data_IF_423295215019
#
_entry.id   IF_423295215019
#
_cell.length_a   1.000
_cell.length_b   1.000
_cell.length_c   1.000
_cell.angle_alpha   90.00
_cell.angle_beta   90.00
_cell.angle_gamma   90.00
#
_symmetry.space_group_name_H-M   'P 1'
#
loop_
_entity.id
_entity.type
_entity.pdbx_description
1 polymer ?
#
# COMPACT_ATOMS: atom_id res chain seq x y z
N UNK A 1 -32.80 1.16 23.43
CA UNK A 1 -32.12 2.27 22.40
C UNK A 1 -31.44 1.99 20.98
N UNK A 2 -31.40 2.53 20.09
CA UNK A 2 -30.91 2.22 18.39
C UNK A 2 -29.73 1.80 18.67
N UNK A 3 -29.30 0.73 18.31
CA UNK A 3 -28.04 0.49 18.28
C UNK A 3 -27.44 1.68 16.39
N UNK A 4 -26.70 2.52 17.05
CA UNK A 4 -25.99 3.48 15.98
C UNK A 4 -24.69 2.10 15.31
N UNK A 5 -25.19 2.34 14.33
CA UNK A 5 -24.69 1.84 12.98
C UNK A 5 -23.78 2.45 12.14
N UNK A 6 -22.69 2.45 11.73
CA UNK A 6 -21.67 2.95 10.99
C UNK A 6 -22.53 3.78 9.18
N UNK A 7 -22.52 4.79 9.52
CA UNK A 7 -23.48 5.52 8.17
C UNK A 7 -22.67 5.26 7.10
N UNK A 8 -23.76 4.84 6.35
CA UNK A 8 -23.31 4.48 5.05
C UNK A 8 -23.44 5.28 3.74
N UNK A 9 -22.37 6.49 4.13
CA UNK A 9 -22.46 7.68 3.27
C UNK A 9 -21.59 7.75 1.96
N UNK A 10 -21.26 6.81 1.84
CA UNK A 10 -19.65 7.03 0.88
C UNK A 10 -20.32 6.35 -0.47
N UNK A 11 -20.32 7.46 -1.21
CA UNK A 11 -20.94 7.06 -3.10
C UNK A 11 -20.09 5.87 -3.64
N UNK A 12 -20.58 5.01 -4.62
CA UNK A 12 -19.80 4.40 -5.26
C UNK A 12 -18.43 4.76 -6.00
N UNK A 13 -18.44 6.17 -6.00
CA UNK A 13 -17.23 6.67 -6.65
C UNK A 13 -16.02 7.06 -5.66
N UNK A 14 -16.92 7.58 -4.66
CA UNK A 14 -15.49 7.76 -3.46
C UNK A 14 -14.70 6.03 -3.38
N UNK A 15 -15.63 4.92 -2.95
CA UNK A 15 -15.42 4.11 -2.78
C UNK A 15 -13.76 3.41 -4.09
N UNK A 16 -14.40 3.82 -5.18
CA UNK A 16 -13.22 3.31 -6.46
C UNK A 16 -12.20 4.07 -6.04
N UNK A 17 -11.91 5.27 -6.10
CA UNK A 17 -11.66 6.00 -5.71
C UNK A 17 -10.09 5.82 -4.35
N UNK A 18 -11.08 5.65 -3.17
CA UNK A 18 -10.52 5.35 -2.02
C UNK A 18 -9.66 4.46 -2.56
N UNK A 19 -9.74 3.04 -3.80
CA UNK A 19 -9.28 2.11 -3.96
C UNK A 19 -8.00 2.60 -4.68
N UNK A 20 -7.61 3.44 -5.54
CA UNK A 20 -7.03 4.30 -6.60
C UNK A 20 -5.99 4.64 -5.58
N UNK A 21 -6.43 5.81 -5.17
CA UNK A 21 -5.60 6.88 -4.27
C UNK A 21 -5.05 6.25 -3.19
N UNK A 22 -5.63 4.63 -2.94
CA UNK A 22 -4.93 3.96 -1.85
C UNK A 22 -3.90 3.02 -2.23
N UNK A 23 -3.97 2.50 -3.88
CA UNK A 23 -2.58 2.26 -4.53
C UNK A 23 -1.64 2.82 -4.75
N UNK A 24 -2.01 4.31 -4.98
CA UNK A 24 -1.20 5.32 -5.62
C UNK A 24 -0.81 6.18 -4.26
N UNK A 25 0.51 5.85 -3.48
CA UNK A 25 0.76 6.61 -2.10
C UNK A 25 2.13 6.51 -2.15
N UNK A 26 2.92 6.56 -1.19
CA UNK A 26 4.22 6.86 -0.75
C UNK A 26 5.10 5.70 -1.98
N UNK A 27 4.66 4.16 -0.91
CA UNK A 27 5.43 3.31 -1.62
C UNK A 27 6.62 4.10 -3.43
N UNK A 28 5.00 4.39 -4.08
CA UNK A 28 5.47 4.67 -5.58
C UNK A 28 6.31 6.13 -5.58
N UNK A 29 6.08 7.05 -4.82
CA UNK A 29 6.00 8.27 -4.63
C UNK A 29 7.80 8.49 -4.30
N UNK A 30 8.06 8.17 -3.19
CA UNK A 30 9.47 7.89 -2.16
C UNK A 30 10.59 6.66 -2.45
N UNK A 31 9.59 5.64 -1.81
CA UNK A 31 9.40 4.53 -2.27
C UNK A 31 10.45 3.88 -3.11
N UNK A 32 10.19 4.26 -4.42
CA UNK A 32 10.87 4.04 -5.59
C UNK A 32 12.03 5.00 -5.94
N UNK A 33 12.47 6.16 -5.12
CA UNK A 33 13.70 6.75 -4.97
C UNK A 33 14.87 5.93 -4.59
N UNK A 34 14.43 4.98 -3.35
CA UNK A 34 15.50 4.10 -2.69
C UNK A 34 15.89 2.92 -3.22
N UNK A 35 14.74 2.74 -4.58
CA UNK A 35 14.23 1.80 -5.10
C UNK A 35 15.13 1.40 -6.28
N UNK A 36 15.47 2.83 -6.85
CA UNK A 36 15.97 2.84 -8.49
C UNK A 36 17.68 2.91 -7.93
N UNK A 37 17.88 3.62 -7.09
CA UNK A 37 19.51 3.49 -5.93
C UNK A 37 19.33 1.97 -6.04
N UNK A 38 18.93 1.54 -5.35
CA UNK A 38 19.36 -0.04 -5.26
C UNK A 38 19.05 -0.92 -6.36
N UNK A 39 18.38 -1.13 -7.34
CA UNK A 39 17.82 -2.16 -8.74
C UNK A 39 18.67 -1.31 -9.92
N UNK A 40 18.55 0.11 -9.73
CA UNK A 40 18.81 0.73 -11.36
C UNK A 40 17.49 0.66 -12.32
N UNK A 41 18.02 0.30 -13.35
CA UNK A 41 16.67 0.14 -14.29
C UNK A 41 15.85 -0.99 -14.16
N UNK A 42 16.64 -2.09 -13.19
CA UNK A 42 16.15 -3.23 -13.35
C UNK A 42 15.11 -3.27 -12.20
N UNK A 43 14.43 -1.98 -12.25
CA UNK A 43 13.31 -1.92 -11.02
C UNK A 43 12.07 -2.12 -11.65
N UNK A 44 11.80 -2.03 -13.29
CA UNK A 44 11.08 -1.90 -14.27
C UNK A 44 10.68 -3.97 -13.68
N UNK A 45 11.35 -4.45 -14.36
CA UNK A 45 11.45 -6.03 -13.66
C UNK A 45 10.74 -5.94 -12.39
N UNK A 46 10.79 -5.55 -11.62
CA UNK A 46 10.70 -5.95 -9.89
C UNK A 46 9.27 -5.31 -9.60
N UNK A 47 9.24 -4.22 -10.52
CA UNK A 47 7.65 -3.57 -10.86
C UNK A 47 6.59 -4.28 -11.42
N UNK A 48 6.83 -5.53 -12.43
CA UNK A 48 6.25 -5.80 -13.13
C UNK A 48 6.40 -7.33 -12.77
N UNK A 49 6.94 -7.67 -12.05
CA UNK A 49 7.22 -9.47 -11.22
C UNK A 49 6.09 -9.47 -10.23
N UNK A 50 6.09 -8.10 -9.12
CA UNK A 50 5.30 -8.27 -8.12
C UNK A 50 3.96 -7.53 -8.51
N UNK A 51 3.94 -7.01 -9.54
CA UNK A 51 2.58 -6.41 -10.13
C UNK A 51 2.29 -7.68 -10.57
N UNK A 52 2.25 -8.55 -11.29
CA UNK A 52 1.87 -9.38 -11.97
C UNK A 52 1.28 -10.63 -10.99
N UNK A 53 2.48 -10.63 -10.15
CA UNK A 53 2.05 -11.66 -8.93
C UNK A 53 0.94 -11.50 -8.00
N UNK A 54 0.81 -9.75 -7.38
CA UNK A 54 -0.35 -9.27 -7.07
C UNK A 54 -1.67 -9.40 -8.02
N UNK A 55 -1.90 -9.48 -9.29
CA UNK A 55 -2.23 -9.67 -10.32
C UNK A 55 -3.48 -11.02 -9.52
N UNK A 56 -2.82 -11.62 -9.66
CA UNK A 56 -3.40 -13.09 -9.42
C UNK A 56 -3.58 -13.14 -8.02
N UNK A 57 -3.05 -12.17 -7.20
CA UNK A 57 -3.80 -12.51 -5.59
C UNK A 57 -5.05 -11.89 -5.80
N UNK A 58 -5.18 -10.72 -6.31
CA UNK A 58 -6.75 -10.14 -6.66
C UNK A 58 -7.43 -11.37 -7.20
N UNK A 59 -7.24 -11.85 -8.21
CA UNK A 59 -7.57 -13.05 -8.99
C UNK A 59 -8.42 -13.88 -8.10
N UNK A 60 -7.96 -14.48 -7.13
CA UNK A 60 -7.87 -15.55 -6.31
C UNK A 60 -8.70 -14.90 -4.75
N UNK A 61 -8.30 -13.71 -4.09
CA UNK A 61 -9.36 -12.85 -3.71
C UNK A 61 -10.78 -12.54 -4.55
N UNK A 62 -10.75 -12.56 -5.53
CA UNK A 62 -11.97 -11.77 -6.11
C UNK A 62 -13.16 -13.24 -6.54
N UNK A 63 -12.51 -14.25 -6.85
CA UNK A 63 -13.19 -15.46 -7.22
C UNK A 63 -13.49 -15.95 -5.65
N UNK A 64 -13.02 -15.48 -4.52
CA UNK A 64 -13.37 -15.88 -2.95
C UNK A 64 -14.63 -15.39 -2.83
N UNK A 65 -14.46 -13.97 -3.12
CA UNK A 65 -15.39 -13.03 -2.56
C UNK A 65 -16.87 -13.30 -3.22
N UNK A 66 -16.68 -14.30 -4.47
CA UNK A 66 -17.73 -13.97 -5.42
C UNK A 66 -18.62 -15.88 -5.29
N UNK A 67 -17.85 -16.32 -4.35
CA UNK A 67 -18.13 -17.48 -4.10
C UNK A 67 -19.68 -17.92 -3.67
N UNK A 68 -20.70 -17.16 -3.39
CA UNK A 68 -21.45 -17.19 -2.98
C UNK A 68 -22.33 -17.68 -1.48
N UNK A 69 -20.90 -17.61 -1.06
CA UNK A 69 -20.71 -18.18 0.01
C UNK A 69 -20.98 -16.55 1.28
N UNK A 70 -21.11 -16.05 0.89
CA UNK A 70 -21.55 -14.23 1.43
C UNK A 70 -20.88 -13.32 2.53
N UNK A 71 -19.23 -13.89 1.86
CA UNK A 71 -18.12 -12.86 2.64
C UNK A 71 -18.19 -11.83 1.99
N UNK A 72 -18.09 -10.80 3.43
CA UNK A 72 -17.63 -9.46 3.47
C UNK A 72 -16.33 -8.73 3.66
N UNK A 73 -15.38 -9.69 3.95
CA UNK A 73 -13.86 -9.04 4.15
C UNK A 73 -13.05 -10.93 4.43
N UNK A 74 -12.08 -10.63 4.41
CA UNK A 74 -11.12 -11.65 3.87
C UNK A 74 -10.60 -12.50 4.94
N UNK A 75 -11.15 -11.65 6.41
CA UNK A 75 -11.05 -12.46 7.57
C UNK A 75 -11.76 -13.45 7.45
N UNK A 76 -13.27 -13.61 7.53
CA UNK A 76 -14.34 -14.15 7.17
C UNK A 76 -14.32 -15.38 6.43
N UNK A 77 -13.15 -15.72 5.06
CA UNK A 77 -13.09 -17.09 4.58
C UNK A 77 -11.48 -17.28 5.00
N UNK A 78 -10.72 -16.32 5.65
CA UNK A 78 -9.47 -17.19 6.82
C UNK A 78 -9.96 -17.79 7.86
N UNK A 79 -10.93 -17.31 8.38
CA UNK A 79 -11.64 -18.15 9.70
C UNK A 79 -12.31 -19.20 9.03
N UNK A 80 -12.82 -19.20 8.38
CA UNK A 80 -13.88 -20.75 7.45
C UNK A 80 -12.75 -21.86 6.93
N UNK A 81 -12.28 -21.34 5.68
CA UNK A 81 -11.68 -22.02 5.05
C UNK A 81 -9.68 -22.77 6.16
N UNK A 82 -9.44 -21.54 6.88
CA UNK A 82 -7.85 -22.04 8.01
C UNK A 82 -8.50 -22.40 8.80
N UNK A 83 -9.28 -21.57 9.84
CA UNK A 83 -9.69 -21.70 11.15
C UNK A 83 -9.50 -20.52 12.02
N UNK A 84 -10.68 -20.21 12.72
CA UNK A 84 -10.78 -19.49 14.01
C UNK A 84 -9.49 -18.59 14.09
N UNK A 85 -8.47 -19.00 14.55
CA UNK A 85 -6.93 -18.17 15.10
C UNK A 85 -6.47 -17.76 13.35
N UNK A 86 -6.53 -18.28 12.37
CA UNK A 86 -5.86 -17.55 11.04
C UNK A 86 -6.67 -16.33 11.08
N UNK A 87 -8.43 -16.20 11.06
CA UNK A 87 -9.31 -15.14 11.52
C UNK A 87 -8.58 -13.86 11.96
N UNK A 88 -8.39 -14.49 13.48
CA UNK A 88 -8.15 -13.42 14.39
C UNK A 88 -6.27 -12.68 14.24
N UNK A 89 -5.53 -13.65 13.99
CA UNK A 89 -4.31 -12.95 13.52
C UNK A 89 -4.31 -11.93 12.33
N UNK A 90 -5.31 -12.69 11.59
CA UNK A 90 -5.22 -11.64 10.01
C UNK A 90 -5.77 -10.42 10.29
N UNK A 91 -6.81 -10.17 11.13
CA UNK A 91 -7.56 -8.98 11.00
C UNK A 91 -6.60 -8.27 11.84
N UNK A 92 -6.16 -8.47 13.48
CA UNK A 92 -5.16 -7.43 13.74
C UNK A 92 -3.59 -7.62 13.16
N UNK A 93 -3.30 -8.58 12.68
CA UNK A 93 -2.24 -8.11 11.46
C UNK A 93 -2.13 -6.76 9.84
N UNK A 94 -3.65 -7.45 9.92
CA UNK A 94 -4.17 -6.24 8.90
C UNK A 94 -4.31 -5.04 9.36
N UNK A 95 -5.05 -4.86 10.69
CA UNK A 95 -4.69 -3.62 11.11
C UNK A 95 -3.55 -2.84 11.29
N UNK A 96 -2.70 -4.19 12.14
CA UNK A 96 -1.09 -3.58 12.53
C UNK A 96 -0.27 -3.05 11.01
N UNK A 97 -0.83 -3.84 10.05
CA UNK A 97 0.03 -3.28 8.26
C UNK A 97 -0.82 -1.95 8.11
N UNK A 98 -1.69 -1.74 8.39
CA UNK A 98 -2.45 -0.15 7.93
C UNK A 98 -1.95 1.45 9.00
N UNK A 99 -1.56 0.61 10.03
CA UNK A 99 -0.82 1.47 11.10
C UNK A 99 0.42 1.78 10.54
N UNK A 100 1.37 0.62 10.22
CA UNK A 100 2.62 0.67 9.66
C UNK A 100 2.62 1.87 8.45
N UNK A 101 1.57 1.54 7.15
CA UNK A 101 1.67 1.94 6.11
C UNK A 101 1.41 3.62 6.42
N UNK A 102 0.63 4.08 7.08
CA UNK A 102 0.33 5.14 7.41
C UNK A 102 1.31 6.49 8.85
N UNK A 103 2.28 5.11 9.39
CA UNK A 103 3.58 5.43 9.79
C UNK A 103 4.61 6.26 8.37
N UNK A 104 4.87 5.21 7.48
CA UNK A 104 5.34 5.46 6.21
C UNK A 104 4.86 6.39 5.98
N UNK A 105 3.74 7.16 5.57
CA UNK A 105 3.00 7.89 4.91
C UNK A 105 3.30 9.49 5.92
N UNK A 106 2.98 9.47 7.23
CA UNK A 106 3.68 10.88 7.82
C UNK A 106 4.85 10.65 7.69
N UNK A 107 5.84 9.94 7.57
CA UNK A 107 7.15 10.14 7.59
C UNK A 107 7.80 10.99 6.01
N UNK A 108 6.82 10.40 5.16
CA UNK A 108 7.09 11.21 3.80
C UNK A 108 6.63 12.30 3.92
N UNK A 109 5.82 12.48 4.46
CA UNK A 109 5.11 14.21 4.58
C UNK A 109 6.37 15.25 5.30
N UNK A 110 6.91 14.35 6.15
CA UNK A 110 8.04 15.27 6.86
C UNK A 110 9.36 15.41 5.62
N UNK A 111 9.63 14.29 4.81
CA UNK A 111 10.85 14.55 3.75
C UNK A 111 10.14 15.41 2.69
N UNK A 112 8.80 15.61 2.23
CA UNK A 112 8.36 16.09 1.44
C UNK A 112 8.09 17.82 1.83
N UNK A 113 8.20 18.13 3.06
CA UNK A 113 7.92 19.69 3.60
C UNK A 113 8.99 20.15 3.78
N UNK A 114 10.34 19.15 3.25
CA UNK A 114 12.41 19.61 4.02
C UNK A 114 12.67 20.32 2.26
N UNK A 115 11.41 19.63 1.36
CA UNK A 115 11.67 20.77 0.25
C UNK A 115 11.91 21.90 0.31
N UNK A 116 10.79 22.85 1.18
CA UNK A 116 10.66 24.21 0.86
C UNK A 116 10.97 24.05 2.58
N UNK A 117 10.97 23.72 3.55
CA UNK A 117 11.55 24.40 4.92
C UNK A 117 12.67 23.62 5.28
N UNK A 118 13.91 23.77 5.99
CA UNK A 118 14.59 23.22 6.85
C UNK A 118 13.80 23.10 8.01
N UNK A 119 13.16 22.15 8.50
CA UNK A 119 12.43 22.07 9.66
C UNK A 119 12.65 20.13 9.84
N UNK A 120 12.41 19.69 11.15
CA UNK A 120 13.12 18.46 11.89
C UNK A 120 11.94 17.84 11.08
N UNK A 121 11.85 16.37 10.40
CA UNK A 121 10.87 15.80 9.68
C UNK A 121 9.40 15.38 10.68
N UNK A 122 9.72 14.89 12.29
CA UNK A 122 8.97 14.92 12.54
C UNK A 122 7.90 15.97 13.09
N UNK A 123 8.09 16.90 12.89
CA UNK A 123 6.96 18.51 13.49
C UNK A 123 6.00 18.43 12.03
N UNK A 124 6.35 18.43 10.70
CA UNK A 124 5.74 18.40 10.12
C UNK A 124 4.86 17.04 9.97
N UNK A 125 5.21 15.66 10.13
CA UNK A 125 4.72 14.34 10.43
C UNK A 125 3.10 14.74 11.58
N UNK A 126 3.96 15.12 12.55
CA UNK A 126 2.96 15.59 13.44
C UNK A 126 1.86 16.13 13.37
N UNK A 127 2.22 17.33 12.57
CA UNK A 127 0.94 18.62 11.96
C UNK A 127 0.15 17.56 11.23
N UNK A 128 0.63 16.89 10.03
CA UNK A 128 -0.23 16.41 9.48
C UNK A 128 -1.10 15.60 10.35
N UNK A 129 -0.46 14.37 11.01
CA UNK A 129 -1.27 13.64 11.54
C UNK A 129 -2.88 14.26 13.07
N UNK A 130 -2.08 15.33 13.22
CA UNK A 130 -3.14 15.75 13.84
C UNK A 130 -4.59 16.49 13.16
N UNK A 131 -3.59 17.27 12.13
CA UNK A 131 -4.86 17.55 11.19
C UNK A 131 -5.89 16.44 10.68
N UNK A 132 -5.11 15.23 10.17
CA UNK A 132 -5.97 13.89 9.85
C UNK A 132 -7.32 13.46 10.85
N UNK A 133 -6.37 13.61 12.23
CA UNK A 133 -7.27 13.28 13.02
C UNK A 133 -8.18 14.12 13.25
N UNK A 134 -8.32 15.31 13.34
CA UNK A 134 -9.33 16.28 13.83
C UNK A 134 -10.37 16.24 11.81
N UNK A 135 -9.72 15.71 10.79
CA UNK A 135 -10.62 15.47 10.04
C UNK A 135 -11.93 14.70 9.98
N UNK A 136 -10.92 13.55 10.32
CA UNK A 136 -11.84 12.37 10.22
C UNK A 136 -13.01 12.03 11.38
N UNK A 137 -12.72 13.09 12.73
CA UNK A 137 -13.52 13.31 13.93
C UNK A 137 -14.60 14.06 13.13
N UNK A 138 -14.60 14.84 12.50
CA UNK A 138 -15.31 15.73 11.87
C UNK A 138 -16.85 15.01 11.07
N UNK A 139 -16.66 14.84 10.17
CA UNK A 139 -17.32 14.02 8.53
C UNK A 139 -16.91 12.61 8.06
N UNK A 140 -17.40 12.32 7.59
CA UNK A 140 -17.54 10.81 6.79
C UNK A 140 -17.48 11.36 5.64
N UNK A 141 -18.65 12.46 5.50
CA UNK A 141 -18.36 12.99 4.10
C UNK A 141 -17.51 14.18 3.32
N UNK A 142 -16.88 14.86 4.28
CA UNK A 142 -15.77 15.64 3.41
C UNK A 142 -14.87 14.58 3.77
N UNK A 143 -14.31 13.72 4.09
CA UNK A 143 -12.99 12.45 3.69
C UNK A 143 -13.52 12.18 2.17
N UNK A 144 -14.58 11.83 2.09
CA UNK A 144 -14.60 10.82 0.41
C UNK A 144 -14.99 12.30 -0.70
N UNK A 145 -15.27 13.34 -0.22
CA UNK A 145 -14.82 14.36 -1.12
C UNK A 145 -13.33 14.72 -1.20
N UNK A 146 -12.53 15.33 0.12
CA UNK A 146 -11.15 15.21 -0.35
C UNK A 146 -10.40 14.22 -0.81
N UNK A 147 -10.48 13.02 -0.60
CA UNK A 147 -9.95 11.89 -1.48
C UNK A 147 -10.35 11.82 -2.73
N UNK A 148 -11.53 12.39 -3.22
CA UNK A 148 -12.28 12.32 -4.45
C UNK A 148 -10.99 13.26 -5.50
N UNK A 149 -10.62 14.49 -4.85
CA UNK A 149 -9.95 15.49 -5.62
C UNK A 149 -8.30 15.04 -5.70
N UNK A 150 -7.95 14.39 -4.45
CA UNK A 150 -6.62 14.35 -4.14
C UNK A 150 -6.18 12.88 -5.27
N UNK A 151 -7.47 12.12 -5.39
CA UNK A 151 -6.94 11.04 -6.18
C UNK A 151 -7.06 11.37 -8.05
N UNK A 152 -8.14 12.05 -8.25
CA UNK A 152 -7.36 12.90 -9.76
C UNK A 152 -6.25 13.53 -9.93
N UNK A 153 -5.96 14.62 -8.42
CA UNK A 153 -4.56 15.14 -8.96
C UNK A 153 -3.20 14.03 -9.04
N UNK A 154 -2.96 13.40 -8.47
CA UNK A 154 -1.73 12.28 -8.62
C UNK A 154 -2.34 11.54 -9.77
N UNK A 155 -3.31 10.55 -10.29
CA UNK A 155 -3.26 10.36 -11.52
C UNK A 155 -2.72 11.31 -12.65
N UNK A 156 -3.43 13.04 -12.78
CA UNK A 156 -3.78 13.85 -13.89
C UNK A 156 -1.78 13.74 -13.92
N UNK A 157 -1.27 14.07 -12.54
CA UNK A 157 0.54 14.57 -12.42
C UNK A 157 0.99 13.76 -13.14
N UNK A 158 0.85 12.11 -12.51
CA UNK A 158 1.30 10.89 -13.36
C UNK A 158 1.29 11.10 -14.99
N UNK A 159 -0.17 11.24 -15.34
CA UNK A 159 -0.23 10.84 -16.59
C UNK A 159 0.92 12.09 -17.23
N UNK A 160 0.72 13.87 -16.60
CA UNK A 160 1.51 14.69 -17.24
C UNK A 160 2.64 14.18 -17.16
N UNK A 161 3.14 13.51 -16.36
CA UNK A 161 4.93 13.34 -15.84
C UNK A 161 5.30 12.12 -17.17
N UNK A 162 4.57 11.35 -17.86
CA UNK A 162 4.50 10.42 -18.90
C UNK A 162 4.55 11.36 -20.23
N UNK A 163 3.47 11.92 -20.38
CA UNK A 163 3.43 12.53 -21.22
C UNK A 163 5.03 13.69 -21.79
N UNK A 164 4.75 14.49 -20.98
CA UNK A 164 6.32 15.49 -20.78
C UNK A 164 7.39 14.48 -21.23
N UNK A 165 7.76 13.62 -20.15
CA UNK A 165 9.01 12.57 -20.92
C UNK A 165 9.35 12.20 -22.07
N UNK A 166 7.70 11.87 -22.65
CA UNK A 166 7.80 11.24 -23.77
C UNK A 166 7.86 12.53 -24.78
N UNK A 167 7.58 13.40 -24.73
CA UNK A 167 7.80 14.33 -25.43
C UNK A 167 9.17 14.60 -25.69
N UNK A 168 9.92 15.20 -24.16
CA UNK A 168 11.35 15.23 -24.29
C UNK A 168 12.17 14.45 -24.76
N UNK A 169 11.90 12.74 -24.83
CA UNK A 169 12.47 11.62 -25.19
C UNK A 169 12.21 11.96 -27.19
N UNK A 170 10.97 12.46 -27.04
CA UNK A 170 11.06 12.66 -28.74
C UNK A 170 11.94 13.47 -29.84
N UNK A 171 11.95 15.06 -28.73
CA UNK A 171 12.84 16.18 -28.81
C UNK A 171 14.19 16.01 -29.04
N UNK A 172 14.47 14.41 -28.19
CA UNK A 172 16.02 14.71 -27.24
C UNK A 172 16.64 16.01 -26.37
N UNK A 173 16.09 16.37 -25.87
CA UNK A 173 16.14 17.51 -24.80
C UNK A 173 17.24 16.80 -24.20
N UNK A 174 18.43 18.24 -24.20
CA UNK A 174 19.34 17.62 -22.95
C UNK A 174 18.80 18.50 -21.78
N UNK A 175 18.97 17.95 -20.33
CA UNK A 175 19.08 17.62 -19.33
C UNK A 175 20.75 18.37 -18.77
N UNK A 176 20.25 19.31 -17.71
CA UNK A 176 21.77 19.01 -17.10
C UNK A 176 22.57 18.02 -16.74
N UNK A 177 21.77 17.12 -16.79
CA UNK A 177 22.67 15.89 -16.36
C UNK A 177 23.08 14.34 -17.40
N UNK A 178 22.44 14.95 -18.74
CA UNK A 178 22.73 14.23 -19.87
C UNK A 178 21.37 14.49 -20.78
N UNK A 179 21.71 14.03 -22.16
CA UNK A 179 20.33 13.33 -23.04
C UNK A 179 18.99 13.30 -22.38
N UNK A 180 17.89 12.93 -22.71
CA UNK A 180 17.06 12.30 -22.32
C UNK A 180 16.78 11.29 -23.81
N UNK A 181 17.02 10.27 -23.27
CA UNK A 181 17.61 9.04 -24.25
C UNK A 181 17.37 7.86 -23.93
N UNK A 182 16.22 7.05 -24.63
CA UNK A 182 16.54 5.35 -24.46
C UNK A 182 17.59 4.78 -23.81
N UNK A 183 18.88 5.25 -24.10
CA UNK A 183 20.00 4.76 -23.67
C UNK A 183 20.22 4.69 -22.18
N UNK A 184 20.17 5.57 -21.63
CA UNK A 184 19.75 5.96 -19.99
C UNK A 184 19.99 4.48 -19.27
N UNK A 185 18.84 3.83 -19.74
CA UNK A 185 18.21 2.69 -19.48
C UNK A 185 19.38 1.08 -19.17
N UNK A 186 20.34 1.44 -20.07
CA UNK A 186 21.83 0.63 -20.26
C UNK A 186 22.98 0.93 -20.25
N UNK A 187 23.43 2.39 -20.76
CA UNK A 187 24.64 3.00 -20.68
C UNK A 187 25.10 3.29 -19.13
N UNK A 188 24.27 3.51 -18.35
CA UNK A 188 25.15 3.55 -17.01
C UNK A 188 25.13 2.34 -16.26
N UNK A 189 26.04 1.15 -16.98
CA UNK A 189 25.63 -0.17 -15.90
C UNK A 189 25.34 -1.27 -16.35
N UNK A 190 24.92 -0.83 -17.61
CA UNK A 190 23.17 -1.87 -17.93
C UNK A 190 22.16 -2.25 -17.50
N UNK A 191 21.23 -2.97 -17.19
CA UNK A 191 20.10 -2.65 -16.60
C UNK A 191 19.81 -3.61 -15.32
N UNK A 192 21.17 -4.15 -14.94
CA UNK A 192 21.55 -4.82 -13.55
C UNK A 192 22.90 -4.11 -13.02
N UNK A 193 22.78 -2.50 -12.65
CA UNK A 193 24.50 -2.22 -12.24
C UNK A 193 24.48 -2.18 -11.06
N UNK A 194 23.87 -2.72 -10.55
CA UNK A 194 24.11 -3.48 -9.20
C UNK A 194 23.98 -4.90 -8.71
N UNK A 195 23.99 -5.64 -10.18
CA UNK A 195 24.10 -6.90 -10.38
C UNK A 195 22.27 -7.13 -10.03
N UNK A 196 22.52 -8.78 -9.59
CA UNK A 196 20.99 -9.24 -8.94
C UNK A 196 21.39 -8.83 -7.56
N UNK A 197 21.94 -8.78 -6.99
CA UNK A 197 21.58 -8.57 -5.40
C UNK A 197 20.94 -7.07 -5.87
N UNK A 198 21.45 -5.71 -6.16
CA UNK A 198 20.65 -4.86 -5.87
C UNK A 198 19.12 -4.87 -6.51
N UNK A 199 18.70 -5.90 -7.91
CA UNK A 199 17.09 -6.08 -7.78
C UNK A 199 16.40 -6.31 -6.75
N UNK A 200 16.79 -7.73 -6.53
CA UNK A 200 16.55 -8.34 -4.96
C UNK A 200 16.30 -7.52 -4.00
N UNK A 201 17.08 -6.79 -3.40
CA UNK A 201 17.21 -5.71 -2.65
C UNK A 201 15.99 -4.80 -2.64
N UNK A 202 15.35 -4.50 -4.31
CA UNK A 202 14.60 -4.05 -4.19
C UNK A 202 13.23 -4.28 -4.18
N UNK A 203 12.99 -5.90 -4.42
CA UNK A 203 11.65 -6.08 -4.28
C UNK A 203 10.55 -5.91 -3.15
N UNK A 204 11.53 -5.50 -1.84
CA UNK A 204 10.64 -5.46 -0.62
C UNK A 204 9.70 -3.98 -1.06
N UNK A 205 10.60 -2.92 -1.49
CA UNK A 205 10.17 -1.69 -1.52
C UNK A 205 8.57 -1.55 -2.50
N UNK A 206 9.37 -2.38 -3.43
CA UNK A 206 8.28 -2.58 -4.55
C UNK A 206 7.15 -3.22 -4.10
N UNK A 207 7.18 -4.13 -3.25
CA UNK A 207 6.27 -4.94 -2.69
C UNK A 207 5.41 -3.92 -1.64
N UNK A 208 5.99 -2.99 -0.71
CA UNK A 208 5.09 -1.96 0.03
C UNK A 208 4.83 -1.20 -1.25
N UNK A 209 5.33 -0.93 -2.10
CA UNK A 209 4.54 0.34 -3.48
C UNK A 209 3.07 0.00 -3.79
N UNK A 210 3.06 -1.42 -3.53
CA UNK A 210 1.47 -2.41 -4.05
C UNK A 210 0.26 -2.60 -2.99
N UNK A 211 0.77 -2.04 -1.73
CA UNK A 211 -0.31 -1.95 -0.30
C UNK A 211 -1.36 -1.14 -0.77
N UNK A 212 -2.63 -1.73 -0.37
CA UNK A 212 -3.64 -0.96 -0.79
C UNK A 212 -4.33 -2.06 -2.43
N UNK A 213 -3.96 -2.81 -2.65
CA UNK A 213 -4.31 -3.41 -3.68
C UNK A 213 -5.73 -4.28 -3.26
N UNK A 214 -5.27 -4.90 -2.29
CA UNK A 214 -6.13 -5.67 -1.58
C UNK A 214 -7.35 -4.84 -1.38
N UNK A 215 -8.12 -3.45 -1.29
CA UNK A 215 -8.95 -2.29 -0.47
C UNK A 215 -10.32 -2.74 -1.78
N UNK A 216 -9.70 -3.62 -2.33
CA UNK A 216 -10.78 -3.79 -3.60
C UNK A 216 -11.35 -5.27 -3.08
N UNK A 217 -10.64 -5.86 -2.13
CA UNK A 217 -11.76 -6.75 -1.22
C UNK A 217 -12.57 -6.06 -0.07
N UNK A 218 -11.97 -5.13 0.23
CA UNK A 218 -13.03 -4.54 1.49
C UNK A 218 -13.94 -3.76 1.09
N UNK A 219 -13.17 -2.93 -0.01
CA UNK A 219 -14.62 -2.25 -0.91
C UNK A 219 -16.06 -3.56 -1.37
N UNK A 220 -15.77 -4.94 -1.45
CA UNK A 220 -16.54 -5.53 -2.05
C UNK A 220 -17.95 -5.30 -1.25
N UNK A 221 -18.38 -5.46 0.23
CA UNK A 221 -19.05 -5.15 1.05
C UNK A 221 -19.78 -4.10 1.00
N UNK A 222 -19.30 -3.07 0.71
CA UNK A 222 -19.91 -1.62 0.46
C UNK A 222 -20.26 -1.49 -0.69
N UNK A 223 -20.02 -2.22 -1.52
CA UNK A 223 -20.51 -2.22 -3.46
C UNK A 223 -22.11 -2.54 -3.81
N UNK A 224 -22.69 -2.11 -4.25
CA UNK A 224 -24.33 -1.81 -4.75
C UNK A 224 -23.98 -3.08 -5.63
N UNK A 225 -22.92 -3.03 -6.19
CA UNK A 225 -22.72 -4.78 -7.35
C UNK A 225 -21.81 -5.08 -7.55
N UNK A 226 -21.34 -5.74 -6.46
CA UNK A 226 -20.45 -6.42 -6.07
C UNK A 226 -20.23 -8.05 -7.55
N UNK A 227 -20.86 -8.32 -7.75
CA UNK A 227 -20.73 -8.76 -9.13
C UNK A 227 -20.30 -8.64 -10.27
N UNK A 228 -20.37 -7.28 -10.54
CA UNK A 228 -19.97 -6.57 -11.70
C UNK A 228 -18.32 -5.64 -11.47
N UNK A 229 -18.79 -5.60 -10.34
CA UNK A 229 -17.57 -4.16 -9.70
C UNK A 229 -16.44 -4.86 -9.47
N UNK A 230 -16.30 -5.79 -8.45
CA UNK A 230 -15.49 -6.67 -8.03
C UNK A 230 -14.33 -6.94 -9.56
N UNK A 231 -14.64 -7.73 -10.81
CA UNK A 231 -14.26 -7.94 -11.10
C UNK A 231 -13.86 -6.88 -12.18
N UNK A 232 -14.46 -5.96 -12.66
CA UNK A 232 -14.00 -4.65 -13.43
C UNK A 232 -12.90 -4.03 -12.68
N UNK A 233 -12.62 -4.24 -10.90
CA UNK A 233 -12.04 -3.27 -10.38
C UNK A 233 -10.26 -4.27 -10.41
N UNK A 234 -10.67 -5.49 -10.60
CA UNK A 234 -9.71 -6.43 -10.35
C UNK A 234 -8.68 -6.56 -11.90
N UNK A 235 -9.86 -6.67 -13.30
CA UNK A 235 -9.66 -6.68 -14.31
C UNK A 235 -8.32 -5.23 -15.03
N UNK A 236 -8.68 -4.73 -14.03
CA UNK A 236 -8.09 -3.06 -13.98
C UNK A 236 -6.47 -2.86 -13.61
N UNK A 237 -6.56 -3.42 -12.88
CA UNK A 237 -4.74 -3.69 -11.80
C UNK A 237 -4.08 -4.00 -13.01
N UNK A 238 -3.88 -4.84 -13.99
CA UNK A 238 -2.39 -4.53 -14.86
C UNK A 238 -2.53 -3.50 -15.10
N UNK A 239 -3.48 -2.71 -15.81
CA UNK A 239 -3.43 -1.72 -17.22
C UNK A 239 -2.74 -0.43 -15.68
N UNK A 240 -2.87 -0.24 -14.27
CA UNK A 240 -2.28 0.66 -13.39
C UNK A 240 -1.25 0.14 -13.21
N UNK A 241 -0.95 -0.76 -13.11
CA UNK A 241 0.58 -1.32 -13.07
C UNK A 241 1.57 -1.02 -13.84
N UNK A 242 1.10 -1.07 -15.39
CA UNK A 242 1.90 -0.52 -16.86
C UNK A 242 1.50 0.69 -16.67
N UNK A 243 0.51 1.58 -16.33
CA UNK A 243 0.61 2.81 -16.69
C UNK A 243 1.40 3.65 -15.13
N UNK A 244 1.16 3.45 -14.39
CA UNK A 244 1.46 4.37 -12.67
C UNK A 244 2.78 3.93 -12.44
N UNK A 245 3.30 2.31 -12.41
CA UNK A 245 4.38 2.37 -12.01
C UNK A 245 5.30 1.90 -12.98
N UNK A 246 5.33 1.21 -13.88
CA UNK A 246 6.33 0.81 -14.66
C UNK A 246 6.60 1.68 -15.86
N UNK A 247 5.56 2.49 -16.77
CA UNK A 247 5.23 3.46 -17.66
C UNK A 247 6.27 4.88 -16.82
N UNK A 248 6.01 5.28 -15.75
CA UNK A 248 6.39 6.37 -15.26
C UNK A 248 7.45 6.18 -14.49
N UNK A 249 8.08 5.02 -14.36
CA UNK A 249 9.37 5.07 -13.94
C UNK A 249 10.13 4.48 -14.79
N UNK A 250 9.75 4.03 -16.15
CA UNK A 250 10.54 4.10 -17.62
C UNK A 250 10.71 4.91 -17.97
N UNK A 251 10.15 6.30 -18.03
CA UNK A 251 10.28 7.89 -18.56
C UNK A 251 11.15 8.31 -17.74
N UNK A 252 11.11 8.15 -16.03
CA UNK A 252 11.78 9.05 -15.34
C UNK A 252 13.47 8.53 -15.61
N UNK A 253 13.67 6.90 -15.56
CA UNK A 253 14.89 6.43 -15.99
C UNK A 253 15.67 7.02 -17.48
N UNK A 254 14.62 7.05 -18.73
CA UNK A 254 14.92 7.43 -19.82
C UNK A 254 15.37 9.02 -19.36
N UNK A 255 14.48 10.13 -18.76
CA UNK A 255 14.77 11.42 -18.86
C UNK A 255 16.09 11.26 -17.84
N UNK A 256 16.36 10.71 -17.04
CA UNK A 256 17.31 11.00 -15.87
C UNK A 256 17.92 9.63 -15.84
N UNK A 257 19.61 9.68 -15.76
CA UNK A 257 20.20 8.54 -15.45
C UNK A 257 19.93 8.18 -13.86
N UNK A 258 19.69 7.21 -13.74
CA UNK A 258 19.27 6.52 -12.68
C UNK A 258 20.64 6.83 -11.28
N UNK A 259 21.87 7.05 -12.04
CA UNK A 259 23.32 7.72 -10.90
C UNK A 259 22.57 8.89 -10.66
N UNK A 260 21.93 9.82 -11.19
CA UNK A 260 21.33 10.98 -10.58
C UNK A 260 20.06 11.48 -9.69
N UNK A 261 19.68 10.06 -9.02
CA UNK A 261 18.66 10.41 -8.64
C UNK A 261 18.92 9.90 -7.24
N UNK A 262 18.45 10.87 -6.11
CA UNK A 262 18.48 10.47 -4.72
C UNK A 262 17.64 9.35 -3.84
N UNK A 263 17.74 8.59 -2.94
CA UNK A 263 17.45 7.73 -2.56
C UNK A 263 15.91 8.38 -1.83
N UNK A 264 16.66 9.96 -1.39
CA UNK A 264 16.27 10.46 -0.05
C UNK A 264 14.74 10.99 -0.74
N UNK A 265 14.84 11.27 -2.02
CA UNK A 265 13.91 12.45 -2.20
C UNK A 265 12.77 11.18 -3.24
N UNK A 266 11.85 11.76 -3.79
CA UNK A 266 10.93 11.29 -4.71
C UNK A 266 11.55 11.47 -6.59
N UNK A 267 11.62 10.66 -6.90
CA UNK A 267 12.46 11.12 -8.40
C UNK A 267 11.37 11.31 -9.27
N UNK A 268 9.95 11.71 -8.90
CA UNK A 268 9.09 12.12 -9.64
C UNK A 268 9.27 13.72 -9.45
N UNK A 269 9.32 14.12 -8.28
CA UNK A 269 10.50 15.24 -8.20
C UNK A 269 11.47 15.96 -8.71
N UNK A 270 12.29 14.49 -9.16
CA UNK A 270 13.41 15.05 -9.36
C UNK A 270 13.77 15.32 -10.55
N UNK A 271 13.03 14.66 -11.67
CA UNK A 271 12.88 14.69 -12.39
C UNK A 271 12.52 16.16 -13.31
N UNK A 272 11.85 17.06 -12.87
CA UNK A 272 11.23 18.46 -13.26
C UNK A 272 12.53 19.08 -12.86
N UNK A 273 13.28 19.00 -11.60
CA UNK A 273 14.36 20.06 -10.70
C UNK A 273 15.64 19.72 -11.98
N UNK A 274 15.99 18.67 -12.38
CA UNK A 274 16.90 18.27 -13.03
C UNK A 274 16.65 18.32 -14.48
N UNK A 275 15.49 18.77 -15.20
CA UNK A 275 15.08 19.31 -16.27
C UNK A 275 14.97 20.75 -15.80
N UNK A 276 15.42 21.62 -15.38
CA UNK A 276 15.52 23.06 -15.16
C UNK A 276 13.96 23.67 -15.05
N UNK A 277 13.30 22.86 -14.32
CA UNK A 277 12.09 23.82 -14.70
C UNK A 277 11.61 23.76 -12.79
N UNK A 278 12.28 24.35 -12.03
CA UNK A 278 11.82 24.24 -10.14
C UNK A 278 10.56 24.68 -10.01
N UNK A 279 9.45 25.28 -10.75
CA UNK A 279 8.58 25.65 -10.66
C UNK A 279 7.50 24.43 -10.32
N UNK A 280 7.52 23.85 -11.57
CA UNK A 280 7.16 22.38 -11.68
C UNK A 280 7.62 21.09 -10.58
N UNK A 281 9.07 21.65 -10.17
CA UNK A 281 9.24 20.40 -9.12
C UNK A 281 8.42 20.97 -7.75
N UNK A 282 8.27 21.95 -7.79
CA UNK A 282 7.62 22.55 -6.42
C UNK A 282 6.30 22.01 -6.34
N UNK A 283 5.55 22.43 -7.52
CA UNK A 283 4.13 21.86 -7.85
C UNK A 283 3.90 20.13 -7.64
N UNK A 284 4.94 19.21 -8.02
CA UNK A 284 5.21 17.63 -8.07
C UNK A 284 5.32 17.76 -6.63
N UNK A 285 5.97 18.43 -5.81
CA UNK A 285 6.50 18.03 -4.51
C UNK A 285 5.05 18.10 -3.81
N UNK A 286 4.39 19.27 -4.19
CA UNK A 286 2.91 19.63 -3.10
C UNK A 286 1.65 18.44 -3.62
N UNK A 287 1.91 17.71 -5.03
CA UNK A 287 1.14 16.74 -5.35
C UNK A 287 1.44 15.46 -4.38
N UNK A 288 2.87 14.96 -4.60
CA UNK A 288 3.36 13.87 -3.56
C UNK A 288 2.89 13.68 -2.11
N UNK A 289 3.25 15.14 -1.60
CA UNK A 289 3.13 15.48 -0.27
C UNK A 289 1.17 15.16 -0.25
N UNK A 290 0.69 16.08 -0.72
CA UNK A 290 -0.85 16.04 -0.45
C UNK A 290 -1.26 14.24 -0.94
N UNK A 291 -0.36 13.50 -1.44
CA UNK A 291 -0.76 12.15 -1.94
C UNK A 291 -0.25 10.91 -0.59
N UNK A 292 0.76 11.50 -0.22
CA UNK A 292 1.35 10.88 1.11
C UNK A 292 -0.21 11.42 2.40
N UNK A 293 -0.77 12.83 2.67
CA UNK A 293 -1.75 12.79 3.64
C UNK A 293 -3.08 12.28 3.14
N UNK A 294 -3.42 12.05 1.74
CA UNK A 294 -4.50 11.32 1.42
C UNK A 294 -4.16 9.79 1.59
N UNK A 295 -3.24 9.14 1.49
CA UNK A 295 -2.77 7.71 2.00
C UNK A 295 -2.70 7.39 3.38
N UNK A 296 -2.54 8.44 4.24
CA UNK A 296 -2.70 8.12 5.54
C UNK A 296 -3.86 8.65 6.26
N UNK A 297 -4.76 9.21 5.29
CA UNK A 297 -5.73 9.89 5.93
C UNK A 297 -7.10 8.67 5.68
N UNK A 298 -6.96 7.73 4.65
CA UNK A 298 -7.33 6.15 3.99
C UNK A 298 -6.69 5.39 4.96
N UNK A 299 -5.69 5.18 5.65
CA UNK A 299 -4.97 4.36 6.85
C UNK A 299 -5.68 4.65 7.99
N UNK A 300 -5.96 6.12 8.41
CA UNK A 300 -6.36 6.13 9.78
C UNK A 300 -7.85 5.92 9.59
N UNK A 301 -8.70 6.08 8.53
CA UNK A 301 -9.92 6.02 8.03
C UNK A 301 -10.01 4.15 8.03
N UNK A 302 -9.15 3.17 7.69
CA UNK A 302 -9.49 1.94 7.70
C UNK A 302 -9.39 1.55 8.75
N UNK A 303 -8.12 1.86 9.58
CA UNK A 303 -7.94 1.07 10.95
C UNK A 303 -8.95 1.41 12.06
N UNK A 304 -9.82 2.22 11.96
CA UNK A 304 -10.58 2.49 13.17
C UNK A 304 -11.88 1.93 12.66
N UNK A 305 -12.18 1.58 12.17
CA UNK A 305 -12.38 0.39 11.35
C UNK A 305 -12.67 -1.04 11.54
N UNK A 306 -11.53 -1.64 11.06
CA UNK A 306 -11.37 -2.78 11.70
C UNK A 306 -10.99 -3.08 13.17
N UNK A 307 -10.51 -1.89 13.99
CA UNK A 307 -10.36 -2.29 15.57
C UNK A 307 -11.89 -2.48 15.91
N UNK A 308 -13.20 -1.24 15.34
CA UNK A 308 -13.94 -1.15 15.57
C UNK A 308 -14.77 -2.65 15.31
N UNK A 309 -14.76 -3.43 14.20
CA UNK A 309 -15.25 -4.51 13.81
C UNK A 309 -14.64 -5.56 14.81
N UNK A 310 -13.52 -5.53 15.28
CA UNK A 310 -12.63 -6.68 15.81
C UNK A 310 -13.22 -6.80 17.02
N UNK A 311 -13.66 -4.91 17.73
CA UNK A 311 -14.13 -5.16 18.92
C UNK A 311 -15.32 -6.03 19.08
N UNK A 312 -16.50 -5.62 17.46
CA UNK A 312 -17.76 -5.78 17.68
C UNK A 312 -18.10 -7.27 18.00
N UNK A 313 -16.81 -8.04 17.39
CA UNK A 313 -16.33 -9.35 16.91
C UNK A 313 -16.27 -9.82 18.54
N UNK A 314 -16.09 -9.20 19.31
CA UNK A 314 -15.68 -9.50 21.06
C UNK A 314 -13.83 -9.95 20.70
N UNK A 315 -13.05 -9.34 19.49
CA UNK A 315 -11.61 -9.59 19.33
C UNK A 315 -11.02 -8.63 19.86
N UNK A 316 -11.11 -7.65 20.06
CA UNK A 316 -10.92 -6.25 20.62
C UNK A 316 -11.55 -5.54 21.82
N UNK A 317 -10.96 -4.95 23.00
CA UNK A 317 -11.82 -4.29 23.91
C UNK A 317 -13.16 -3.31 23.46
N UNK A 318 -13.70 -3.93 24.20
CA UNK A 318 -15.21 -3.19 23.81
C UNK A 318 -15.69 -1.34 23.64
N UNK A 319 -14.25 -0.89 24.47
CA UNK A 319 -14.58 0.73 24.26
C UNK A 319 -14.29 1.05 22.53
N UNK A 320 -13.58 0.38 21.93
CA UNK A 320 -12.92 0.45 20.95
C UNK A 320 -14.20 0.36 19.64
N UNK A 321 -15.73 -0.25 20.02
CA UNK A 321 -16.72 -0.26 19.72
C UNK A 321 -17.78 0.87 19.90
N UNK A 322 -17.37 1.90 20.28
CA UNK A 322 -17.99 3.25 20.72
C UNK A 322 -17.94 3.85 19.80
N UNK A 323 -19.28 4.49 19.24
CA UNK A 323 -19.10 5.03 18.30
C UNK A 323 -19.55 6.67 18.52
N UNK A 324 -18.95 8.02 17.60
CA UNK A 324 -19.38 9.33 18.39
C UNK A 324 -20.85 9.81 17.97
N UNK A 325 -20.91 11.47 18.17
CA UNK A 325 -22.55 12.24 17.46
C UNK A 325 -22.67 11.34 16.16
N UNK A 326 -20.89 11.50 15.37
CA UNK A 326 -21.33 11.43 13.40
C UNK A 326 -21.30 10.18 13.42
N UNK A 327 -21.17 8.88 14.25
CA UNK A 327 -21.03 7.81 13.42
C UNK A 327 -19.91 7.33 13.75
N UNK A 328 -18.95 8.20 14.34
CA UNK A 328 -17.30 7.57 13.84
C UNK A 328 -16.87 6.82 14.80
N UNK A 329 -15.89 5.66 14.75
CA UNK A 329 -15.70 5.15 15.93
C UNK A 329 -14.49 5.65 16.73
N UNK A 330 -14.53 6.67 17.54
CA UNK A 330 -13.60 7.58 18.50
C UNK A 330 -12.47 7.02 18.68
N UNK A 331 -12.91 6.07 19.38
CA UNK A 331 -11.46 5.82 20.41
C UNK A 331 -10.90 4.58 19.30
N UNK A 332 -11.28 4.05 18.63
CA UNK A 332 -10.53 2.89 17.99
C UNK A 332 -9.73 4.24 17.02
N UNK A 333 -10.00 5.07 16.12
CA UNK A 333 -9.38 5.88 15.79
C UNK A 333 -8.39 6.70 16.70
N UNK A 334 -8.51 7.36 17.69
CA UNK A 334 -7.22 7.89 18.66
C UNK A 334 -6.41 6.85 19.03
N UNK A 335 -6.81 5.55 19.24
CA UNK A 335 -5.79 4.78 19.67
C UNK A 335 -5.35 4.31 18.41
N UNK A 336 -5.65 4.64 17.32
CA UNK A 336 -4.82 3.90 15.60
C UNK A 336 -3.98 5.30 15.62
N UNK A 337 -3.95 6.42 16.10
CA UNK A 337 -3.38 7.77 15.65
C UNK A 337 -2.46 7.57 16.73
N UNK A 338 -2.59 7.29 17.97
CA UNK A 338 -1.26 7.45 18.98
C UNK A 338 -0.50 6.38 18.51
N UNK A 339 -0.46 5.28 18.04
CA UNK A 339 0.52 4.25 17.42
C UNK A 339 0.92 4.78 16.12
N UNK A 340 0.34 5.45 15.39
CA UNK A 340 0.67 6.24 14.07
C UNK A 340 1.76 7.32 14.86
N UNK A 341 1.53 7.99 15.73
CA UNK A 341 2.40 8.64 16.31
C UNK A 341 4.06 8.44 16.87
N UNK A 342 4.00 7.52 16.53
CA UNK A 342 5.36 6.52 16.92
C UNK A 342 6.11 6.77 15.89
N UNK A 343 5.91 6.33 14.64
CA UNK A 343 6.25 6.61 13.35
C UNK A 343 6.94 8.13 13.12
N UNK A 344 6.35 9.24 13.71
CA UNK A 344 6.74 11.01 13.93
C UNK A 344 8.01 10.80 14.98
N UNK A 345 7.80 10.23 16.14
CA UNK A 345 9.23 9.61 16.71
C UNK A 345 10.34 9.09 16.28
N UNK A 346 10.07 7.82 15.33
CA UNK A 346 11.00 7.18 14.80
C UNK A 346 11.62 8.17 13.23
N UNK A 347 10.90 9.11 13.13
CA UNK A 347 11.47 10.04 12.11
C UNK A 347 12.68 11.36 12.91
N UNK A 348 12.45 10.98 14.42
CA UNK A 348 13.10 11.72 15.23
C UNK A 348 14.35 11.22 15.55
N UNK A 349 14.06 9.90 15.55
CA UNK A 349 15.01 8.81 16.43
C UNK A 349 16.41 8.62 15.42
N UNK A 350 15.77 7.71 14.28
CA UNK A 350 16.65 7.60 13.13
C UNK A 350 16.20 7.98 11.78
N UNK A 351 15.85 9.03 11.59
CA UNK A 351 15.32 9.84 10.51
C UNK A 351 15.53 9.41 8.94
N UNK A 352 16.77 8.66 8.55
CA UNK A 352 17.31 7.88 7.88
C UNK A 352 16.89 6.96 6.98
N UNK A 353 16.63 5.73 8.31
CA UNK A 353 16.07 4.57 8.71
C UNK A 353 14.65 4.32 8.97
N UNK A 354 14.01 5.38 9.64
CA UNK A 354 12.90 5.06 9.96
C UNK A 354 12.07 4.98 8.75
N UNK A 355 11.63 5.30 7.36
CA UNK A 355 10.98 4.75 6.52
C UNK A 355 11.14 3.40 5.90
N UNK A 356 12.52 3.03 5.60
CA UNK A 356 12.76 1.55 5.36
C UNK A 356 12.15 1.04 6.29
N UNK A 357 12.28 0.71 7.91
CA UNK A 357 11.99 0.19 9.32
C UNK A 357 10.45 -0.17 9.08
N UNK A 358 9.75 0.99 9.03
CA UNK A 358 8.05 0.58 9.26
C UNK A 358 8.03 0.61 7.56
N UNK A 359 8.14 0.91 6.46
CA UNK A 359 7.53 -0.10 5.06
C UNK A 359 8.09 -1.67 4.99
N UNK A 360 9.03 -1.73 5.26
CA UNK A 360 9.88 -3.25 5.18
C UNK A 360 8.69 -4.24 6.39
N UNK A 361 8.68 -3.29 7.46
CA UNK A 361 7.50 -4.29 8.61
C UNK A 361 6.20 -4.17 8.49
N UNK A 362 5.14 -3.22 7.28
CA UNK A 362 4.13 -2.96 6.83
C UNK A 362 4.88 -4.31 5.81
N UNK A 363 5.24 -4.58 4.37
CA UNK A 363 6.03 -5.46 3.29
C UNK A 363 5.47 -6.98 3.86
N UNK A 364 6.23 -7.21 5.09
CA UNK A 364 6.14 -8.33 5.89
C UNK A 364 4.85 -8.66 6.12
N UNK A 365 4.05 -7.68 7.03
CA UNK A 365 2.52 -8.34 7.30
C UNK A 365 1.99 -8.09 6.20
N UNK A 366 1.81 -7.26 5.17
CA UNK A 366 1.16 -7.78 3.59
C UNK A 366 1.62 -8.83 3.00
N UNK A 367 2.90 -9.53 2.72
CA UNK A 367 3.03 -10.35 2.38
C UNK A 367 2.28 -11.82 3.40
N UNK A 368 1.31 -11.47 4.85
CA UNK A 368 1.00 -12.73 5.33
C UNK A 368 -0.26 -12.78 4.94
N UNK A 369 -0.83 -11.50 5.01
CA UNK A 369 -2.39 -10.81 4.39
C UNK A 369 -2.83 -11.66 2.94
N UNK A 370 -1.91 -11.44 2.23
CA UNK A 370 -1.73 -12.02 0.68
C UNK A 370 -1.40 -13.59 0.26
N UNK A 371 -0.47 -14.64 1.43
CA UNK A 371 -0.80 -15.65 1.84
C UNK A 371 -1.65 -16.38 2.12
N UNK A 372 -2.50 -15.74 3.25
CA UNK A 372 -3.63 -16.35 3.57
C UNK A 372 -4.89 -16.09 2.36
N UNK A 373 -5.42 -15.33 2.30
CA UNK A 373 -5.95 -15.45 0.40
C UNK A 373 -5.50 -16.43 -0.02
N UNK A 374 -4.39 -16.18 -0.41
CA UNK A 374 -3.95 -17.85 -1.75
C UNK A 374 -4.15 -18.85 -0.92
N UNK A 375 -4.32 -19.08 0.72
CA UNK A 375 -3.76 -20.81 1.28
C UNK A 375 -5.95 -20.89 1.29
N UNK A 376 -6.30 -19.71 1.83
CA UNK A 376 -7.70 -19.84 1.53
C UNK A 376 -8.34 -20.05 0.11
N UNK A 377 -7.80 -19.70 -0.93
CA UNK A 377 -8.25 -20.31 -2.11
C UNK A 377 -8.01 -21.22 -2.60
N UNK A 378 -6.41 -21.90 -1.91
CA UNK A 378 -6.13 -23.25 -2.02
C UNK A 378 -7.20 -24.21 -1.55
N UNK A 379 -7.72 -23.63 -0.25
CA UNK A 379 -8.48 -25.13 0.67
C UNK A 379 -9.72 -24.67 -0.01
N UNK A 380 -10.30 -23.58 -0.25
CA UNK A 380 -11.59 -23.47 -1.71
C UNK A 380 -11.74 -24.02 -2.55
N UNK A 381 -10.70 -24.23 -3.17
CA UNK A 381 -10.29 -24.92 -4.20
C UNK A 381 -10.96 -26.54 -4.37
N UNK A 382 -10.56 -26.51 -3.23
CA UNK A 382 -10.35 -28.45 -2.90
C UNK A 382 -11.39 -28.69 -2.05
N UNK A 383 -11.80 -28.02 -1.33
CA UNK A 383 -12.99 -28.53 -0.26
C UNK A 383 -14.83 -27.90 -0.87
N UNK A 384 -14.50 -27.47 -1.75
CA UNK A 384 -15.51 -26.57 -2.08
C UNK A 384 -15.92 -26.67 -3.89
N UNK A 385 -15.66 -27.40 -4.49
CA UNK A 385 -15.60 -27.62 -6.12
C UNK A 385 -16.95 -27.30 -6.30
N UNK A 386 -18.03 -27.93 -6.21
CA UNK A 386 -19.47 -27.37 -6.14
C UNK A 386 -19.85 -25.79 -6.76
N UNK A 387 -19.26 -24.87 -5.57
CA UNK A 387 -19.58 -23.40 -5.96
C UNK A 387 -18.20 -23.16 -6.74
N UNK A 388 -16.75 -23.61 -6.63
CA UNK A 388 -16.29 -22.95 -7.51
C UNK A 388 -16.75 -23.50 -9.11
N UNK A 389 -17.17 -24.51 -9.26
CA UNK A 389 -17.89 -24.84 -10.87
C UNK A 389 -19.01 -24.07 -11.03
N UNK A 390 -19.43 -23.26 -10.39
CA UNK A 390 -20.57 -22.06 -10.62
C UNK A 390 -19.97 -20.68 -10.14
N UNK A 391 -18.80 -20.77 -10.13
CA UNK A 391 -18.28 -19.16 -10.12
C UNK A 391 -18.15 -18.39 -11.25
N UNK A 392 -18.77 -17.17 -11.44
CA UNK A 392 -18.11 -16.45 -12.72
C UNK A 392 -17.49 -15.90 -12.94
N UNK A 393 -16.23 -15.63 -11.98
CA UNK A 393 -14.95 -15.06 -11.94
C UNK A 393 -14.11 -16.29 -11.42
N UNK A 394 -13.31 -16.68 -11.96
CA UNK A 394 -12.41 -17.96 -11.80
C UNK A 394 -11.01 -17.11 -11.67
N UNK A 395 -9.81 -17.59 -11.12
CA UNK A 395 -8.59 -17.23 -10.94
C UNK A 395 -8.24 -18.23 -11.76
N UNK A 396 -7.38 -17.85 -13.07
CA UNK A 396 -6.77 -18.43 -14.05
C UNK A 396 -5.69 -19.04 -13.24
N UNK A 397 -4.95 -20.55 -14.07
CA UNK A 397 -3.61 -20.82 -13.82
C UNK A 397 -3.59 -21.38 -12.30
N UNK A 398 -4.92 -21.58 -11.53
CA UNK A 398 -5.25 -22.08 -10.24
C UNK A 398 -5.13 -23.58 -10.21
N UNK A 399 -4.46 -24.37 -9.26
CA UNK A 399 -3.57 -23.80 -8.09
C UNK A 399 -2.37 -23.76 -8.06
N UNK A 400 -1.75 -24.02 -9.54
CA UNK A 400 -0.16 -23.52 -9.63
C UNK A 400 0.17 -22.06 -9.19
N UNK A 401 -0.69 -21.21 -9.65
CA UNK A 401 -0.16 -19.82 -9.79
C UNK A 401 0.25 -19.47 -8.31
N UNK A 402 -0.92 -20.03 -7.49
CA UNK A 402 -1.04 -19.56 -5.87
C UNK A 402 0.18 -20.24 -5.10
N UNK A 403 0.55 -21.34 -5.80
CA UNK A 403 1.90 -21.77 -4.99
C UNK A 403 3.51 -21.36 -5.42
N UNK A 404 2.97 -20.78 -6.73
CA UNK A 404 4.04 -19.68 -7.58
C UNK A 404 4.55 -18.34 -6.58
N UNK A 405 3.32 -17.94 -6.15
CA UNK A 405 3.34 -16.35 -5.64
C UNK A 405 3.67 -16.93 -3.68
N UNK A 406 2.88 -17.76 -3.74
CA UNK A 406 3.71 -18.41 -2.22
C UNK A 406 4.94 -18.93 -2.13
N UNK A 407 5.58 -19.57 -2.79
CA UNK A 407 7.07 -19.36 -3.07
C UNK A 407 7.61 -18.05 -3.32
N UNK A 408 7.32 -17.04 -3.76
CA UNK A 408 7.76 -15.69 -4.50
C UNK A 408 7.83 -15.05 -3.32
N UNK A 409 6.64 -15.29 -2.34
CA UNK A 409 6.47 -14.43 -1.19
C UNK A 409 7.69 -14.95 -0.10
N UNK A 410 7.93 -16.23 -0.31
CA UNK A 410 8.87 -17.03 1.41
C UNK A 410 10.18 -16.43 0.37
N UNK A 411 10.17 -16.46 -1.36
CA UNK A 411 11.78 -16.28 -1.52
C UNK A 411 12.09 -14.56 -1.63
N UNK A 412 11.13 -13.69 -1.37
CA UNK A 412 11.27 -12.46 -0.71
C UNK A 412 11.46 -12.08 0.76
N UNK A 413 11.33 -12.74 1.56
CA UNK A 413 11.18 -13.33 2.89
C UNK A 413 13.03 -13.84 3.21
N UNK A 414 13.44 -14.12 2.27
CA UNK A 414 14.78 -14.80 2.45
C UNK A 414 15.73 -13.72 2.17
N UNK A 415 15.38 -13.16 0.89
CA UNK A 415 16.19 -12.31 0.45
C UNK A 415 16.36 -11.21 1.69
N UNK A 416 15.05 -10.62 2.44
CA UNK A 416 14.79 -9.96 3.52
C UNK A 416 15.84 -9.89 4.99
N UNK A 417 16.18 -11.36 4.72
CA UNK A 417 16.89 -11.38 5.95
C UNK A 417 18.47 -11.12 5.50
N UNK A 418 18.59 -11.36 4.26
CA UNK A 418 20.23 -11.47 3.77
C UNK A 418 20.69 -9.95 3.85
N UNK A 419 19.98 -9.06 3.50
CA UNK A 419 19.43 -7.49 3.42
C UNK A 419 19.86 -6.90 4.58
N UNK A 420 21.00 -6.25 5.26
CA UNK A 420 21.09 -5.90 6.69
C UNK A 420 20.28 -4.62 7.03
N UNK A 421 19.68 -3.83 5.59
CA UNK A 421 18.67 -2.79 6.07
C UNK A 421 17.25 -3.22 6.33
N UNK A 422 17.16 -4.02 5.87
CA UNK A 422 15.75 -5.02 6.54
C UNK A 422 15.77 -5.97 7.61
N UNK A 423 16.98 -6.75 7.77
CA UNK A 423 16.83 -8.12 8.72
C UNK A 423 16.51 -7.37 9.80
N UNK A 424 16.90 -6.94 10.72
CA UNK A 424 16.63 -6.23 12.22
C UNK A 424 14.72 -6.10 12.27
N UNK A 425 14.08 -5.65 10.92
CA UNK A 425 12.45 -5.63 10.87
C UNK A 425 12.36 -6.92 10.83
N UNK A 426 12.89 -7.53 9.45
CA UNK A 426 12.29 -9.21 9.74
C UNK A 426 12.53 -10.00 10.65
N UNK A 427 13.32 -9.98 11.36
CA UNK A 427 13.76 -10.67 12.81
C UNK A 427 12.59 -10.12 14.21
N UNK A 428 12.37 -8.92 14.01
CA UNK A 428 11.52 -8.29 15.08
C UNK A 428 9.83 -8.83 14.47
N UNK A 429 9.65 -9.07 13.57
CA UNK A 429 8.22 -9.16 13.06
C UNK A 429 7.71 -10.20 13.67
N UNK A 430 8.11 -11.67 13.65
CA UNK A 430 7.44 -12.83 14.50
C UNK A 430 7.23 -12.40 16.03
N UNK A 431 7.80 -11.22 16.94
CA UNK A 431 7.14 -11.19 17.97
C UNK A 431 5.80 -10.92 17.90
N UNK A 432 5.29 -10.15 16.97
CA UNK A 432 3.57 -9.38 16.81
C UNK A 432 2.87 -10.79 16.35
N UNK A 433 3.37 -11.82 15.68
CA UNK A 433 2.85 -13.32 15.37
C UNK A 433 2.50 -13.82 16.61
N UNK A 434 3.87 -13.95 17.41
CA UNK A 434 3.92 -14.74 18.49
C UNK A 434 2.65 -14.14 19.69
N UNK A 435 2.94 -12.66 20.05
CA UNK A 435 2.29 -12.28 21.04
C UNK A 435 0.92 -12.06 20.35
N UNK A 436 0.13 -12.19 19.03
CA UNK A 436 -1.42 -12.56 18.70
C UNK A 436 -1.90 -13.76 19.26
N UNK A 437 -0.48 -15.07 18.79
CA UNK A 437 -1.00 -16.06 19.37
C UNK A 437 -1.26 -16.40 20.64
N UNK A 438 -0.48 -15.71 21.36
CA UNK A 438 -0.37 -15.51 23.18
C UNK A 438 -1.96 -15.06 23.44
N UNK A 439 -2.26 -13.85 22.80
CA UNK A 439 -3.29 -13.31 23.20
C UNK A 439 -4.98 -14.12 22.30
N UNK A 440 -4.58 -14.68 21.57
CA UNK A 440 -5.70 -15.52 20.78
C UNK A 440 -6.06 -17.01 21.81
N UNK A 441 -5.06 -17.57 22.42
CA UNK A 441 -5.11 -18.70 23.36
C UNK A 441 -5.52 -18.31 24.84
N UNK A 442 -4.94 -16.91 25.16
CA UNK A 442 -5.78 -16.51 26.38
C UNK A 442 -7.42 -16.10 26.79
N UNK A 443 -7.63 -15.74 25.27
CA UNK A 443 -9.51 -14.99 25.14
C UNK A 443 -9.69 -16.26 25.41
N UNK A 444 -9.38 -18.01 24.43
CA UNK A 444 -10.02 -18.88 24.62
C UNK A 444 -10.33 -19.50 25.93
N UNK A 445 -9.33 -19.15 27.19
CA UNK A 445 -9.55 -19.71 28.16
C UNK A 445 -10.25 -18.85 29.36
N UNK A 446 -11.25 -17.75 29.03
CA UNK A 446 -11.74 -16.99 29.38
C UNK A 446 -13.36 -16.58 28.51
N UNK A 447 -13.51 -17.28 27.48
CA UNK A 447 -14.69 -17.82 26.62
C UNK A 447 -15.36 -19.08 26.85
#
# INVERSE_FOLDING_TARGET
MAKQELKRDLKNRHVQLIAIGGTIGTGLFLGSGKAIQLAGPSILFSYLIIGIALFFVMRALGELLLSNAGYTSFTEFATEYVGPWAGFVTGWTYWFCWIMTAMADIIAVGVYIQYWFDIPQWIPALICLVILLGLNLLTVKLFGELEFWFAIIKVITIIALIVVGVILLIIGFNTNTGSVSLTNLWNHGGMFPNGISGFLLSLQLVVFSFVGVELVGVSAAETANPRKNIPSAINKIPVRILLFYVGALFVILCVNPWTQLDATSSPFVEVFALIGIPVAAGIINFVVLTSAASACNSGLFSTSRILYTLSRNGEAPAKLEKLNKQAVPSNALLTSTIVVSIGALLSKLIPEQAFTVVTTISAICFIWVWSIILISHIKYSKTRPDLRAKSTFKAPFTPFVNYAILGLFLFILIVMLFAEATRLSLLLTPIWFILLVILYNSRKKYS
#
